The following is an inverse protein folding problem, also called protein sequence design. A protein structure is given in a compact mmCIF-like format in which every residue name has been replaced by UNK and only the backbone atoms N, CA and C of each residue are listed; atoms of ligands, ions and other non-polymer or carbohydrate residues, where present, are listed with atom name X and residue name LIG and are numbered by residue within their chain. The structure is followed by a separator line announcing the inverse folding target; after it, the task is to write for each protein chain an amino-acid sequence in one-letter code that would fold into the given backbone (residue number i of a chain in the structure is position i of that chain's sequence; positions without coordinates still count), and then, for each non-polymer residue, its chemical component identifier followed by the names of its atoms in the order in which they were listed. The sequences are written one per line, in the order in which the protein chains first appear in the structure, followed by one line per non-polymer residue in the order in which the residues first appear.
data_IF_436704062910
#
_entry.id   IF_436704062910
#
_cell.length_a   1.000
_cell.length_b   1.000
_cell.length_c   1.000
_cell.angle_alpha   90.00
_cell.angle_beta   90.00
_cell.angle_gamma   90.00
#
_symmetry.space_group_name_H-M   'P 1'
#
loop_
_entity.id
_entity.type
_entity.pdbx_description
1 polymer ?
#
# COMPACT_ATOMS: atom_id res chain seq x y z
N UNK A 1 -12.31 9.42 -14.92
CA UNK A 1 -11.58 9.17 -14.00
C UNK A 1 -10.80 9.02 -12.74
N UNK A 2 -11.25 8.77 -11.70
CA UNK A 2 -10.96 8.78 -10.57
C UNK A 2 -9.40 8.77 -10.55
N UNK A 3 -8.22 9.62 -10.51
CA UNK A 3 -7.01 8.85 -10.20
C UNK A 3 -6.85 7.89 -8.92
N UNK A 4 -5.58 7.04 -8.53
CA UNK A 4 -5.51 6.22 -7.50
C UNK A 4 -5.03 7.08 -6.55
N UNK A 5 -4.63 8.07 -6.50
CA UNK A 5 -4.14 9.30 -5.74
C UNK A 5 -5.07 9.83 -5.14
N UNK A 6 -6.45 10.09 -5.15
CA UNK A 6 -7.63 10.41 -4.92
C UNK A 6 -7.76 9.43 -4.02
N UNK A 7 -7.59 8.22 -4.47
CA UNK A 7 -8.44 6.97 -3.84
C UNK A 7 -7.35 6.86 -2.23
N UNK A 8 -6.26 7.02 -2.28
CA UNK A 8 -5.41 7.17 -1.30
C UNK A 8 -5.77 7.94 -0.19
N UNK A 9 -5.83 9.00 -1.12
CA UNK A 9 -6.29 10.13 0.39
C UNK A 9 -7.74 9.94 0.99
N UNK A 10 -8.53 9.38 0.55
CA UNK A 10 -10.06 9.47 0.89
C UNK A 10 -9.78 7.89 2.21
N UNK A 11 -9.08 6.99 1.33
CA UNK A 11 -8.61 6.11 2.34
C UNK A 11 -8.03 6.65 3.60
N UNK A 12 -6.85 7.35 3.70
CA UNK A 12 -6.35 8.06 4.59
C UNK A 12 -6.70 8.21 5.96
N UNK A 13 -7.81 8.93 5.33
CA UNK A 13 -8.59 9.28 6.45
C UNK A 13 -9.33 8.43 7.59
N UNK A 14 -9.44 6.84 6.73
CA UNK A 14 -10.13 6.18 7.77
C UNK A 14 -9.49 5.98 8.68
N UNK A 15 -10.18 5.60 10.10
CA UNK A 15 -9.56 4.99 11.15
C UNK A 15 -8.58 3.55 10.97
N UNK A 16 -7.53 3.34 11.38
CA UNK A 16 -7.25 1.86 11.77
C UNK A 16 -8.01 1.15 12.82
N UNK A 17 -7.98 0.42 12.71
CA UNK A 17 -8.15 -0.83 13.76
C UNK A 17 -6.83 -1.70 14.79
N UNK A 18 -5.70 -0.89 14.22
CA UNK A 18 -4.27 -1.39 14.81
C UNK A 18 -3.61 -0.55 15.86
N UNK A 19 -2.83 -0.62 16.72
CA UNK A 19 -2.10 0.24 17.63
C UNK A 19 -1.07 0.88 16.34
N UNK A 20 -0.54 2.14 17.18
CA UNK A 20 0.60 2.30 16.14
C UNK A 20 1.86 1.11 16.32
N UNK A 21 2.14 0.09 17.17
CA UNK A 21 2.79 -1.01 17.49
C UNK A 21 3.44 -2.02 16.25
N UNK A 22 1.35 -2.41 16.35
CA UNK A 22 0.67 -3.10 15.75
C UNK A 22 1.44 -2.54 14.30
N UNK A 23 1.14 -1.48 13.61
CA UNK A 23 1.93 -1.11 12.14
C UNK A 23 2.86 -1.02 12.13
N UNK A 24 3.71 -0.53 12.75
CA UNK A 24 5.02 -0.73 12.56
C UNK A 24 5.63 -1.59 12.78
N UNK A 25 5.34 -2.57 13.44
CA UNK A 25 5.81 -4.56 13.26
C UNK A 25 4.93 -4.83 11.41
N UNK A 26 3.86 -4.39 11.33
CA UNK A 26 3.63 -5.08 9.59
C UNK A 26 4.32 -4.46 8.83
N UNK A 27 4.68 -2.68 9.27
CA UNK A 27 5.70 -2.11 7.94
C UNK A 27 6.63 -2.34 8.11
N UNK A 28 7.45 -3.48 8.88
CA UNK A 28 8.68 -3.99 9.07
C UNK A 28 8.52 -5.25 8.14
N UNK A 29 7.33 -5.95 8.00
CA UNK A 29 7.35 -7.05 7.57
C UNK A 29 7.20 -6.69 5.44
N UNK A 30 6.36 -5.87 5.18
CA UNK A 30 6.56 -5.05 4.35
C UNK A 30 7.80 -4.40 3.96
N UNK A 31 8.47 -3.43 4.35
CA UNK A 31 10.01 -2.93 4.25
C UNK A 31 10.77 -4.54 3.78
N UNK A 32 10.58 -5.46 4.68
CA UNK A 32 11.48 -6.75 4.13
C UNK A 32 11.21 -7.49 2.93
N UNK A 33 10.21 -7.19 2.22
CA UNK A 33 9.67 -7.83 1.16
C UNK A 33 10.12 -6.69 -0.05
N UNK A 34 9.94 -5.63 0.38
CA UNK A 34 10.22 -4.43 -0.73
C UNK A 34 11.76 -4.26 -0.87
N UNK A 35 12.55 -5.05 0.45
CA UNK A 35 14.03 -5.00 0.33
C UNK A 35 14.48 -5.94 -0.79
N UNK A 36 13.79 -7.22 -0.77
CA UNK A 36 13.76 -8.30 -1.89
C UNK A 36 13.46 -7.98 -2.89
N UNK A 37 11.96 -7.27 -3.33
CA UNK A 37 12.06 -7.01 -4.19
C UNK A 37 12.96 -6.03 -5.01
N UNK A 38 13.12 -5.07 -4.49
CA UNK A 38 14.21 -4.79 -5.28
C UNK A 38 16.35 -4.88 -5.50
N UNK A 39 16.21 -6.12 -4.87
CA UNK A 39 16.88 -6.84 -5.09
C UNK A 39 16.73 -7.80 -6.34
N UNK A 40 15.79 -8.33 -7.16
CA UNK A 40 14.72 -8.47 -7.74
C UNK A 40 14.49 -7.69 -8.89
N UNK A 41 15.34 -5.93 -8.77
CA UNK A 41 15.06 -5.04 -9.70
C UNK A 41 13.45 -5.00 -10.50
N UNK A 42 13.10 -4.85 -8.86
CA UNK A 42 11.67 -4.69 -8.93
C UNK A 42 11.04 -3.75 -8.07
N UNK A 43 11.02 -1.88 -8.63
CA UNK A 43 11.28 -0.78 -7.58
C UNK A 43 9.42 -0.68 -7.53
N UNK A 44 8.70 -0.58 -6.87
CA UNK A 44 7.74 -0.15 -6.03
C UNK A 44 7.40 1.36 -6.53
N UNK A 45 6.45 2.17 -7.03
CA UNK A 45 6.09 3.63 -7.24
C UNK A 45 5.75 3.96 -6.23
N UNK A 46 6.00 5.58 -5.72
CA UNK A 46 5.80 6.10 -4.74
C UNK A 46 4.27 6.08 -4.08
N UNK A 47 2.92 5.81 -5.46
CA UNK A 47 1.90 5.45 -5.00
C UNK A 47 1.71 3.74 -4.40
N UNK A 48 2.38 2.68 -4.93
CA UNK A 48 2.00 1.87 -4.16
C UNK A 48 2.81 1.47 -2.82
N UNK A 49 3.99 2.19 -2.67
CA UNK A 49 4.68 2.44 -1.13
C UNK A 49 3.43 2.86 -0.34
N UNK A 50 2.97 4.04 -0.71
CA UNK A 50 1.34 4.33 0.41
C UNK A 50 0.16 3.43 0.23
N UNK A 51 -0.01 2.54 -0.80
CA UNK A 51 -1.19 1.84 -1.10
C UNK A 51 -0.68 0.28 0.41
N UNK A 52 0.85 0.02 0.53
CA UNK A 52 0.99 -0.81 1.13
C UNK A 52 0.89 -0.49 2.53
N UNK A 53 1.50 0.66 2.73
CA UNK A 53 1.20 1.84 4.31
C UNK A 53 -0.32 1.33 4.46
N UNK A 54 -1.21 1.96 3.79
CA UNK A 54 -2.55 1.80 4.26
C UNK A 54 -2.81 0.36 4.09
N UNK A 55 -2.72 -0.63 3.73
CA UNK A 55 -3.13 -1.99 4.04
C UNK A 55 -2.28 -2.82 4.99
N UNK A 56 -0.58 -1.53 5.62
CA UNK A 56 -0.42 -2.45 6.77
C UNK A 56 -1.05 -1.78 8.28
N UNK A 57 -1.50 -0.45 7.69
CA UNK A 57 -2.51 -0.02 8.52
C UNK A 57 -4.19 -0.48 8.83
N UNK A 58 -4.01 -1.56 8.10
CA UNK A 58 -6.07 -2.07 8.13
C UNK A 58 -6.95 -1.08 7.34
N UNK A 59 -6.12 -0.17 6.90
CA UNK A 59 -7.36 1.14 6.34
C UNK A 59 -7.87 0.32 4.88
N UNK A 60 -7.52 -0.78 4.52
CA UNK A 60 -7.68 -1.52 3.38
C UNK A 60 -8.33 -2.99 3.31
N UNK A 61 -9.24 -3.70 3.14
CA UNK A 61 -8.98 -5.30 2.63
C UNK A 61 -8.25 -5.57 2.13
N UNK A 62 -8.02 -7.13 2.04
CA UNK A 62 -6.85 -7.89 1.03
C UNK A 62 -7.50 -7.93 0.09
N UNK A 63 -9.23 -7.48 -0.27
CA UNK A 63 -9.50 -7.66 -1.86
C UNK A 63 -9.73 -6.11 -2.13
N UNK A 64 -9.95 -5.06 -1.25
CA UNK A 64 -9.87 -3.92 -1.81
C UNK A 64 -8.15 -3.10 -1.93
N UNK A 65 -7.12 -3.99 -1.39
CA UNK A 65 -5.86 -3.57 -2.17
C UNK A 65 -5.54 -4.54 -3.40
N UNK A 66 -6.12 -5.93 -3.65
CA UNK A 66 -6.18 -6.52 -4.98
C UNK A 66 -7.23 -5.38 -5.90
N UNK A 67 -8.33 -4.76 -5.99
CA UNK A 67 -8.76 -4.44 -6.80
C UNK A 67 -8.30 -3.20 -7.29
N UNK A 68 -7.49 -2.16 -6.15
CA UNK A 68 -6.81 -0.98 -6.27
C UNK A 68 -5.59 -1.24 -7.37
N UNK A 69 -4.53 -2.13 -6.57
CA UNK A 69 -3.56 -3.12 -7.44
C UNK A 69 -4.13 -3.26 -9.42
N UNK A 70 -5.32 -4.02 -9.40
CA UNK A 70 -5.75 -4.26 -10.79
C UNK A 70 -5.96 -3.12 -11.59
N UNK A 71 -6.70 -2.05 -10.85
CA UNK A 71 -7.63 -1.06 -11.60
C UNK A 71 -6.21 0.19 -11.93
N UNK A 72 -5.44 0.14 -10.91
CA UNK A 72 -4.61 0.93 -11.15
C UNK A 72 -3.16 0.99 -11.32
N UNK A 73 -3.26 -0.46 -12.17
CA UNK A 73 -1.96 -1.24 -12.27
C UNK A 73 -0.67 -0.32 -13.60
N UNK A 74 -0.87 0.59 -13.98
CA UNK A 74 -0.17 1.54 -15.14
C UNK A 74 -0.10 2.68 -13.64
N UNK A 75 -0.49 3.17 -12.65
CA UNK A 75 -0.08 4.47 -11.58
C UNK A 75 0.84 3.59 -10.91
N UNK A 76 1.11 2.06 -10.72
CA UNK A 76 1.69 1.71 -9.96
C UNK A 76 3.16 0.64 -10.46
N UNK A 77 3.45 1.21 -11.46
CA UNK A 77 4.88 0.59 -11.90
C UNK A 77 5.37 2.05 -12.18
N UNK A 78 6.86 2.38 -12.04
CA UNK A 78 7.87 3.08 -12.76
C UNK A 78 8.24 3.09 -13.85
#
# INVERSE_FOLDING_TARGET
MDSLQQKIEIIQSRPSRLTPEQIDSRRRQISDFLIISEYEGILPSALSLQLQDLFAAEKLTASEYLELCRQYSHELRV
#
